data_IF_887614841627
#
_entry.id   IF_887614841627
#
_cell.length_a   1.000
_cell.length_b   1.000
_cell.length_c   1.000
_cell.angle_alpha   90.00
_cell.angle_beta   90.00
_cell.angle_gamma   90.00
#
_symmetry.space_group_name_H-M   'P 1'
#
loop_
_entity.id
_entity.type
_entity.pdbx_description
1 polymer ?
#
# COMPACT_ATOMS: atom_id res chain seq x y z
N UNK A 1 -27.90 -15.70 -8.95
CA UNK A 1 -27.39 -16.57 -10.04
C UNK A 1 -25.63 -16.42 -9.76
N UNK A 2 -24.94 -17.04 -9.64
CA UNK A 2 -23.69 -16.46 -9.27
C UNK A 2 -22.49 -16.63 -10.30
N UNK A 3 -22.62 -15.58 -11.06
CA UNK A 3 -21.25 -14.76 -11.95
C UNK A 3 -19.96 -15.40 -10.86
N UNK A 4 -19.33 -16.37 -11.42
CA UNK A 4 -18.09 -16.31 -10.38
C UNK A 4 -17.18 -15.34 -11.06
N UNK A 5 -17.05 -14.02 -10.64
CA UNK A 5 -16.82 -12.90 -10.69
C UNK A 5 -14.74 -12.98 -10.52
N UNK A 6 -14.22 -12.73 -11.33
CA UNK A 6 -12.94 -12.49 -10.46
C UNK A 6 -12.60 -11.70 -10.31
N UNK A 7 -12.43 -11.26 -8.27
CA UNK A 7 -11.97 -10.15 -7.70
C UNK A 7 -10.90 -9.91 -8.29
N UNK A 8 -10.53 -9.03 -8.73
CA UNK A 8 -9.31 -8.42 -9.10
C UNK A 8 -9.03 -7.51 -8.14
N UNK A 9 -7.74 -7.75 -7.54
CA UNK A 9 -6.95 -7.06 -7.13
C UNK A 9 -5.22 -6.06 -7.54
N UNK A 10 -5.60 -4.56 -7.29
CA UNK A 10 -5.07 -3.58 -8.64
C UNK A 10 -3.63 -3.62 -7.78
N UNK A 11 -2.71 -3.07 -8.34
CA UNK A 11 -1.26 -2.57 -7.55
C UNK A 11 -0.90 -1.46 -8.38
N UNK A 12 -1.22 0.05 -7.08
CA UNK A 12 -0.79 1.02 -7.45
C UNK A 12 0.86 1.51 -7.08
N UNK A 13 1.49 1.85 -7.91
CA UNK A 13 2.69 2.27 -7.76
C UNK A 13 3.35 0.87 -7.82
N UNK A 14 5.16 1.40 -7.07
CA UNK A 14 6.39 0.32 -7.23
C UNK A 14 7.00 0.94 -5.97
N UNK A 15 7.94 -0.23 -5.70
CA UNK A 15 9.09 -0.05 -4.67
C UNK A 15 10.32 0.50 -5.84
N UNK A 16 10.22 0.71 -6.87
CA UNK A 16 11.69 1.42 -7.60
C UNK A 16 11.01 2.66 -8.22
N UNK A 17 10.01 3.03 -7.72
CA UNK A 17 9.59 5.08 -8.37
C UNK A 17 10.22 6.17 -7.60
N UNK A 18 11.03 5.53 -6.18
CA UNK A 18 11.81 6.57 -6.03
C UNK A 18 11.23 8.15 -5.56
N UNK A 19 9.67 7.58 -4.92
CA UNK A 19 8.59 8.25 -4.30
C UNK A 19 9.40 9.61 -3.48
N UNK A 20 9.97 8.60 -2.24
CA UNK A 20 10.54 9.22 -1.22
C UNK A 20 11.97 10.25 -1.50
N UNK A 21 12.55 9.98 -2.76
CA UNK A 21 13.87 10.65 -3.17
C UNK A 21 13.22 12.38 -4.04
N UNK A 22 11.75 12.40 -3.79
CA UNK A 22 11.72 13.59 -4.17
C UNK A 22 11.80 14.99 -3.23
N UNK A 23 12.97 15.84 -3.53
CA UNK A 23 13.24 16.92 -2.60
C UNK A 23 12.95 18.41 -3.66
N UNK A 24 12.36 18.74 -2.77
CA UNK A 24 11.89 20.37 -3.11
C UNK A 24 12.48 21.26 -2.62
N UNK A 25 13.40 20.94 -2.17
CA UNK A 25 14.47 22.06 -1.22
C UNK A 25 14.53 21.84 0.31
N UNK A 26 13.12 21.47 0.71
CA UNK A 26 13.18 21.78 2.32
C UNK A 26 13.59 19.61 2.60
N UNK A 27 14.63 19.15 1.95
CA UNK A 27 14.41 17.89 2.34
C UNK A 27 12.98 16.54 1.87
N UNK A 28 13.34 15.55 2.00
CA UNK A 28 12.87 14.04 1.44
C UNK A 28 11.28 14.62 2.14
N UNK A 29 10.27 13.70 1.53
CA UNK A 29 8.98 13.20 1.84
C UNK A 29 8.69 12.86 3.80
N UNK A 30 8.47 12.76 4.30
CA UNK A 30 7.84 12.21 5.94
C UNK A 30 7.01 10.93 5.64
N UNK A 31 6.08 10.87 4.41
CA UNK A 31 4.99 10.20 4.09
C UNK A 31 4.93 10.38 2.94
N UNK A 32 4.85 8.97 2.10
CA UNK A 32 4.17 8.93 1.16
C UNK A 32 2.13 7.98 0.83
N UNK A 33 1.47 8.77 0.51
CA UNK A 33 0.28 8.27 0.04
C UNK A 33 -0.30 8.43 -1.58
N UNK A 34 -0.30 6.91 -1.79
CA UNK A 34 -1.50 6.88 -3.20
C UNK A 34 -2.84 6.73 -2.81
N UNK A 35 -3.58 8.33 -2.67
CA UNK A 35 -4.72 8.10 -2.33
C UNK A 35 -5.85 7.63 -3.09
N UNK A 36 -5.24 7.57 -4.01
CA UNK A 36 -6.81 7.06 -5.16
C UNK A 36 -6.84 5.22 -4.98
N UNK A 37 -5.94 4.85 -4.00
CA UNK A 37 -6.72 3.38 -3.92
C UNK A 37 -8.08 3.26 -2.95
N UNK A 38 -8.80 4.45 -2.63
CA UNK A 38 -9.71 4.32 -2.24
C UNK A 38 -11.00 3.56 -3.32
N UNK A 39 -10.55 3.59 -4.21
CA UNK A 39 -11.70 3.70 -5.78
C UNK A 39 -12.22 2.48 -6.24
N UNK A 40 -11.04 1.16 -5.20
CA UNK A 40 -11.58 0.02 -5.55
C UNK A 40 -10.57 -1.16 -4.19
N UNK A 41 -10.15 -2.71 -5.05
CA UNK A 41 -9.92 -3.48 -4.63
C UNK A 41 -7.87 -3.05 -4.75
N UNK A 42 -7.73 -2.29 -4.47
CA UNK A 42 -6.28 -1.62 -4.73
C UNK A 42 -5.18 -1.43 -4.23
N UNK A 43 -3.65 -1.91 -4.01
CA UNK A 43 -2.94 -2.06 -2.64
C UNK A 43 -1.99 -0.72 -3.39
N UNK A 44 -1.79 0.38 -3.30
CA UNK A 44 -0.97 0.61 -2.86
C UNK A 44 0.93 0.40 -2.29
N UNK A 45 1.88 0.08 -3.16
CA UNK A 45 2.89 -0.13 -3.46
C UNK A 45 4.22 0.95 -3.08
N UNK A 46 5.22 1.08 -2.46
CA UNK A 46 6.04 1.88 -2.38
C UNK A 46 7.73 1.56 -1.87
N UNK A 47 9.01 2.23 -2.23
CA UNK A 47 9.69 1.55 -1.47
C UNK A 47 9.76 2.00 -0.03
N UNK A 48 10.27 1.70 0.67
CA UNK A 48 10.93 2.32 2.74
C UNK A 48 11.76 3.72 2.75
N UNK A 49 10.87 4.49 2.84
CA UNK A 49 11.34 5.80 3.14
C UNK A 49 13.17 5.47 3.48
N UNK A 50 13.19 4.13 4.44
CA UNK A 50 14.53 4.70 5.15
C UNK A 50 15.71 3.82 4.22
N UNK A 51 14.99 3.27 3.22
CA UNK A 51 16.04 2.18 2.33
C UNK A 51 16.78 0.88 2.63
N UNK A 52 16.07 0.97 3.67
CA UNK A 52 16.78 -0.96 4.17
C UNK A 52 16.23 -1.95 3.80
N UNK A 53 15.89 -1.68 2.23
CA UNK A 53 15.31 -3.45 1.83
C UNK A 53 13.85 -3.55 1.86
N UNK A 54 13.16 -2.09 3.00
CA UNK A 54 11.50 -2.89 2.85
C UNK A 54 11.13 -2.03 1.70
N UNK A 55 9.98 -2.58 1.88
CA UNK A 55 8.72 -2.13 1.01
C UNK A 55 7.72 -1.14 2.07
N UNK A 56 6.64 -0.07 1.87
CA UNK A 56 5.89 0.32 2.25
C UNK A 56 4.64 -0.21 1.28
N UNK A 57 3.32 -0.87 2.35
CA UNK A 57 1.92 -1.23 1.75
C UNK A 57 0.57 -0.20 2.18
N UNK A 58 0.26 0.56 1.27
CA UNK A 58 -0.63 1.57 1.59
C UNK A 58 -2.01 0.79 1.00
N UNK A 59 -3.27 0.93 2.17
CA UNK A 59 -4.12 0.54 2.38
C UNK A 59 -5.82 0.97 2.78
N UNK A 60 -6.43 1.00 1.84
CA UNK A 60 -8.20 1.56 2.36
C UNK A 60 -9.32 0.83 2.37
N UNK A 61 -9.14 0.36 4.00
CA UNK A 61 -10.50 -0.69 3.98
C UNK A 61 -11.56 -0.16 4.70
N UNK A 62 -12.68 -0.87 4.89
CA UNK A 62 -13.15 -0.16 5.94
C UNK A 62 -12.90 -1.02 7.23
N UNK A 63 -13.45 -0.50 8.29
CA UNK A 63 -12.81 -0.35 9.67
C UNK A 63 -12.86 -2.30 9.79
N UNK A 64 -13.48 -2.92 9.87
CA UNK A 64 -13.46 -4.54 10.25
C UNK A 64 -13.07 -5.02 9.42
N UNK A 65 -13.11 -5.17 8.17
CA UNK A 65 -12.02 -5.60 6.96
C UNK A 65 -10.59 -5.37 7.90
N UNK A 66 -9.83 -3.90 8.10
CA UNK A 66 -8.77 -3.66 8.46
C UNK A 66 -8.06 -4.32 9.29
N UNK A 67 -9.03 -4.44 10.86
CA UNK A 67 -9.02 -5.19 11.78
C UNK A 67 -8.48 -6.82 11.72
N UNK A 68 -9.08 -7.61 10.81
CA UNK A 68 -9.06 -8.85 10.46
C UNK A 68 -8.01 -8.87 9.92
N UNK A 69 -7.28 -7.86 8.66
CA UNK A 69 -6.81 -7.90 8.04
C UNK A 69 -4.86 -7.51 8.78
N UNK A 70 -5.15 -7.27 9.56
CA UNK A 70 -4.27 -6.48 10.79
C UNK A 70 -3.56 -7.67 11.20
N UNK A 71 -4.33 -8.43 11.95
CA UNK A 71 -4.36 -10.33 12.51
C UNK A 71 -3.72 -10.96 11.41
N UNK A 72 -4.36 -11.02 10.58
CA UNK A 72 -3.81 -12.18 9.41
C UNK A 72 -2.38 -11.74 8.91
N UNK A 73 -1.99 -10.59 8.56
CA UNK A 73 -1.13 -10.03 8.52
C UNK A 73 0.27 -10.31 9.30
N UNK A 74 -0.17 -10.01 10.42
CA UNK A 74 1.08 -10.28 12.02
C UNK A 74 1.47 -12.06 11.68
N UNK A 75 0.16 -12.12 11.94
CA UNK A 75 0.13 -13.90 12.23
C UNK A 75 1.46 -14.35 11.16
N UNK A 76 0.96 -14.06 9.68
CA UNK A 76 1.67 -14.74 8.61
C UNK A 76 2.87 -14.26 8.63
N UNK A 77 3.31 -13.31 8.94
CA UNK A 77 4.89 -12.80 9.81
C UNK A 77 5.97 -13.43 10.10
N UNK A 78 5.06 -14.10 11.21
CA UNK A 78 5.37 -14.62 12.57
C UNK A 78 6.52 -16.24 11.88
#
# INVERSE_FOLDING_TARGET
>A
MTSEGFEIIGVAGSNRFGVYEIDFGWGRPEKVEIVSVDRGLTIGLAESKNGKGGIEVGLVLNKHAMDIFSTLFLEGLH
#
